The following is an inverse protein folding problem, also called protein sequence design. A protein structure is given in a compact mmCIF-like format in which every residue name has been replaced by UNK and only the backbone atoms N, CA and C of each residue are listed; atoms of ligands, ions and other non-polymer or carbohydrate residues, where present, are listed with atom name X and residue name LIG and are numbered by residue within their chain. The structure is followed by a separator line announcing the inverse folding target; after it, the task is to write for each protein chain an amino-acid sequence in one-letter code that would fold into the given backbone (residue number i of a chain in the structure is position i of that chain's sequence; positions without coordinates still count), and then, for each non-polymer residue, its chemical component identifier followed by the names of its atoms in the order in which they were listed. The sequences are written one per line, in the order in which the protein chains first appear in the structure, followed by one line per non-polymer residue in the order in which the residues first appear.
data_IF_764594381363
#
_entry.id   IF_764594381363
#
_cell.length_a   1.000
_cell.length_b   1.000
_cell.length_c   1.000
_cell.angle_alpha   90.00
_cell.angle_beta   90.00
_cell.angle_gamma   90.00
#
_symmetry.space_group_name_H-M   'P 1'
#
loop_
_entity.id
_entity.type
_entity.pdbx_description
1 polymer ?
#
# COMPACT_ATOMS: atom_id res chain seq x y z
N UNK A 1 -42.55 -20.82 -7.86
CA UNK A 1 -42.14 -21.56 -6.48
C UNK A 1 -40.60 -21.88 -6.66
N UNK A 2 -40.49 -23.16 -7.37
CA UNK A 2 -39.05 -23.65 -6.85
C UNK A 2 -37.85 -22.92 -8.29
N UNK A 3 -38.63 -22.34 -9.75
CA UNK A 3 -38.14 -21.19 -10.77
C UNK A 3 -37.82 -20.12 -10.25
N UNK A 4 -38.69 -19.19 -9.75
CA UNK A 4 -38.75 -18.33 -9.14
C UNK A 4 -37.46 -17.88 -8.34
N UNK A 5 -37.29 -18.62 -7.21
CA UNK A 5 -36.30 -18.86 -6.62
C UNK A 5 -34.88 -18.82 -7.02
N UNK A 6 -34.46 -20.14 -7.70
CA UNK A 6 -33.56 -19.85 -8.62
C UNK A 6 -33.47 -18.84 -9.95
N UNK A 7 -34.15 -17.67 -9.99
CA UNK A 7 -33.96 -16.81 -10.88
C UNK A 7 -34.21 -15.84 -10.04
N UNK A 8 -34.18 -15.48 -8.86
CA UNK A 8 -33.59 -14.68 -8.11
C UNK A 8 -32.55 -14.55 -7.60
N UNK A 9 -31.88 -15.77 -6.94
CA UNK A 9 -30.64 -16.42 -6.75
C UNK A 9 -29.46 -16.13 -7.99
N UNK A 10 -29.41 -16.34 -9.33
CA UNK A 10 -29.51 -15.91 -10.39
C UNK A 10 -29.14 -14.66 -10.50
N UNK A 11 -29.86 -13.83 -10.74
CA UNK A 11 -30.14 -12.24 -10.50
C UNK A 11 -28.82 -11.55 -9.25
N UNK A 12 -29.26 -12.07 -8.19
CA UNK A 12 -28.20 -11.88 -7.16
C UNK A 12 -26.99 -12.13 -7.24
N UNK A 13 -26.18 -13.31 -7.65
CA UNK A 13 -25.19 -13.72 -8.45
C UNK A 13 -24.36 -13.07 -9.36
N UNK A 14 -25.55 -12.93 -10.37
CA UNK A 14 -25.30 -11.69 -11.74
C UNK A 14 -24.79 -10.22 -11.24
N UNK A 15 -25.21 -9.85 -10.03
CA UNK A 15 -24.84 -8.69 -9.77
C UNK A 15 -23.69 -8.11 -9.01
N UNK A 16 -23.44 -9.29 -8.13
CA UNK A 16 -22.49 -9.48 -7.22
C UNK A 16 -21.31 -9.76 -8.05
N UNK A 17 -21.11 -10.31 -9.01
CA UNK A 17 -20.38 -11.01 -10.18
C UNK A 17 -19.84 -9.96 -10.99
N UNK A 18 -20.39 -9.03 -11.33
CA UNK A 18 -20.31 -8.06 -12.28
C UNK A 18 -19.72 -6.62 -11.59
N UNK A 19 -19.92 -6.83 -9.53
CA UNK A 19 -19.28 -5.94 -9.07
C UNK A 19 -18.15 -6.12 -8.80
N UNK A 20 -17.78 -7.78 -8.30
CA UNK A 20 -16.55 -8.21 -8.13
C UNK A 20 -15.87 -7.42 -9.43
N UNK A 21 -16.05 -8.02 -10.62
CA UNK A 21 -14.92 -8.17 -11.62
C UNK A 21 -14.88 -6.39 -11.84
N UNK A 22 -15.71 -5.55 -11.37
CA UNK A 22 -15.34 -4.31 -11.87
C UNK A 22 -14.50 -3.38 -10.95
N UNK A 23 -14.44 -4.12 -9.62
CA UNK A 23 -13.71 -3.57 -8.42
C UNK A 23 -12.53 -4.55 -9.01
N UNK A 24 -11.89 -5.59 -9.36
CA UNK A 24 -11.21 -6.16 -9.83
C UNK A 24 -10.05 -5.50 -11.01
N UNK A 25 -10.86 -5.29 -12.32
CA UNK A 25 -10.76 -4.93 -13.39
C UNK A 25 -10.04 -3.13 -12.88
N UNK A 26 -10.55 -2.17 -12.53
CA UNK A 26 -10.92 -1.00 -12.45
C UNK A 26 -10.33 0.08 -10.81
N UNK A 27 -11.00 -0.57 -9.95
CA UNK A 27 -10.95 -0.08 -8.81
C UNK A 27 -9.78 -0.23 -7.99
N UNK A 28 -9.09 -1.48 -7.66
CA UNK A 28 -8.15 -2.09 -7.44
C UNK A 28 -6.49 -1.40 -7.81
N UNK A 29 -6.55 -1.50 -9.18
CA UNK A 29 -5.41 -0.99 -9.77
C UNK A 29 -5.27 0.62 -9.43
N UNK A 30 -6.47 1.23 -9.18
CA UNK A 30 -6.50 2.41 -8.51
C UNK A 30 -6.08 2.93 -7.23
N UNK A 31 -6.63 2.39 -6.35
CA UNK A 31 -6.07 2.56 -5.33
C UNK A 31 -4.95 1.79 -4.32
N UNK A 32 -4.59 2.57 -3.18
CA UNK A 32 -3.33 2.51 -2.42
C UNK A 32 -3.40 2.25 -1.50
N UNK A 33 -2.36 1.16 -0.81
CA UNK A 33 -2.27 1.45 0.70
C UNK A 33 -3.54 0.77 1.95
N UNK A 34 -3.97 1.36 2.49
CA UNK A 34 -5.11 1.13 3.25
C UNK A 34 -6.80 0.92 2.75
N UNK A 35 -6.82 1.67 1.66
CA UNK A 35 -7.96 1.75 1.02
C UNK A 35 -7.99 0.57 -0.16
N UNK A 36 -7.16 0.21 -1.11
CA UNK A 36 -7.01 -1.46 -1.28
C UNK A 36 -7.04 -2.30 -0.50
N UNK A 37 -6.54 -2.54 0.79
CA UNK A 37 -6.74 -3.55 1.47
C UNK A 37 -7.77 -3.52 2.33
N UNK A 38 -9.01 -1.99 2.14
CA UNK A 38 -10.29 -2.58 2.55
C UNK A 38 -10.82 -2.69 1.20
N UNK A 39 -10.62 -2.98 0.42
CA UNK A 39 -11.43 -2.59 -0.77
C UNK A 39 -11.28 -4.09 -1.42
N UNK A 40 -9.99 -5.08 -1.05
CA UNK A 40 -9.67 -6.36 -1.19
C UNK A 40 -10.66 -7.00 -0.10
N UNK A 41 -10.67 -6.79 1.10
CA UNK A 41 -11.84 -7.35 2.09
C UNK A 41 -12.93 -7.49 1.95
N UNK A 42 -13.20 -6.25 1.30
CA UNK A 42 -14.86 -6.25 0.76
C UNK A 42 -15.06 -7.01 -0.25
N UNK A 43 -14.22 -7.30 -1.28
CA UNK A 43 -14.48 -7.50 -2.41
C UNK A 43 -14.41 -9.06 -2.26
N UNK A 44 -13.80 -9.89 -1.26
CA UNK A 44 -13.11 -11.12 -0.53
C UNK A 44 -14.54 -11.34 -0.27
N UNK A 45 -15.85 -10.65 0.69
CA UNK A 45 -16.69 -10.99 1.48
C UNK A 45 -17.66 -11.16 0.05
N UNK A 46 -17.79 -10.32 -0.56
CA UNK A 46 -19.01 -10.00 -1.65
C UNK A 46 -18.89 -11.80 -2.76
N UNK A 47 -17.38 -12.05 -2.57
CA UNK A 47 -16.89 -13.02 -3.47
C UNK A 47 -17.03 -14.35 -2.80
N UNK A 48 -17.58 -14.34 -1.38
CA UNK A 48 -17.80 -15.42 -0.47
C UNK A 48 -19.54 -15.06 -0.73
N UNK A 49 -19.81 -14.22 -0.84
CA UNK A 49 -21.79 -14.66 -0.79
C UNK A 49 -21.99 -14.77 -2.17
N UNK A 50 -21.47 -14.86 -3.10
CA UNK A 50 -21.49 -15.18 -4.61
C UNK A 50 -21.23 -16.73 -4.61
N UNK A 51 -20.08 -17.11 -4.08
CA UNK A 51 -20.02 -18.75 -3.36
C UNK A 51 -21.26 -19.34 -3.49
N UNK A 52 -21.66 -18.94 -1.97
CA UNK A 52 -22.55 -19.30 -1.58
C UNK A 52 -24.51 -19.30 -1.87
N UNK A 53 -24.46 -18.38 -2.76
CA UNK A 53 -25.32 -18.24 -3.91
C UNK A 53 -25.33 -19.31 -4.88
N UNK A 54 -24.02 -19.45 -5.50
CA UNK A 54 -23.89 -20.67 -6.73
C UNK A 54 -24.33 -22.06 -5.73
N UNK A 55 -23.73 -22.36 -4.37
CA UNK A 55 -24.20 -23.19 -3.88
C UNK A 55 -25.86 -24.01 -3.58
N UNK A 56 -26.53 -22.34 -3.40
CA UNK A 56 -27.56 -22.63 -3.13
C UNK A 56 -28.46 -22.76 -4.43
N UNK A 57 -27.68 -22.32 -5.39
CA UNK A 57 -28.61 -22.45 -6.76
C UNK A 57 -28.08 -24.44 -7.31
N UNK A 58 -27.18 -24.52 -6.71
CA UNK A 58 -27.23 -26.13 -6.90
C UNK A 58 -28.26 -27.19 -5.92
N UNK A 59 -28.39 -26.64 -5.24
CA UNK A 59 -29.75 -27.28 -3.83
C UNK A 59 -30.74 -27.44 -4.59
N UNK A 60 -31.32 -26.06 -5.35
CA UNK A 60 -31.87 -26.07 -6.14
C UNK A 60 -32.15 -26.87 -6.98
N UNK A 61 -31.18 -26.79 -7.74
CA UNK A 61 -31.32 -27.78 -9.55
C UNK A 61 -31.83 -29.55 -9.25
N UNK A 62 -31.43 -29.72 -7.55
CA UNK A 62 -32.03 -31.01 -7.36
C UNK A 62 -33.84 -30.62 -6.74
N UNK A 63 -34.16 -29.58 -7.04
CA UNK A 63 -35.79 -29.87 -6.77
C UNK A 63 -36.11 -29.99 -7.99
N UNK A 64 -35.16 -29.01 -9.15
CA UNK A 64 -35.80 -29.01 -10.43
C UNK A 64 -35.78 -30.68 -11.33
N UNK A 65 -37.17 -30.43 -12.16
CA UNK A 65 -37.12 -31.40 -12.83
C UNK A 65 -37.37 -31.08 -14.49
N UNK A 66 -36.64 -32.37 -15.38
CA UNK A 66 -36.97 -32.21 -17.03
C UNK A 66 -36.66 -30.84 -17.34
N UNK A 67 -36.71 -29.99 -18.40
CA UNK A 67 -36.33 -29.60 -19.27
C UNK A 67 -35.70 -28.35 -18.60
N UNK A 68 -35.92 -28.02 -17.47
CA UNK A 68 -35.09 -26.84 -16.59
C UNK A 68 -34.31 -27.35 -15.78
N UNK A 69 -34.31 -28.04 -15.31
CA UNK A 69 -32.94 -28.47 -14.84
C UNK A 69 -31.75 -28.59 -15.73
N UNK A 70 -32.19 -29.36 -17.03
CA UNK A 70 -30.95 -29.58 -18.17
C UNK A 70 -30.25 -28.33 -18.61
N UNK A 71 -31.28 -27.38 -18.69
CA UNK A 71 -31.03 -25.84 -19.19
C UNK A 71 -29.93 -25.12 -17.99
N UNK A 72 -30.16 -25.45 -16.55
CA UNK A 72 -29.76 -24.65 -15.57
C UNK A 72 -28.33 -25.33 -14.98
N UNK A 73 -28.71 -26.41 -14.95
CA UNK A 73 -27.30 -27.03 -15.09
C UNK A 73 -25.81 -26.76 -15.31
N UNK A 74 -25.85 -26.70 -16.63
CA UNK A 74 -24.50 -26.43 -16.97
C UNK A 74 -23.72 -24.74 -16.58
N UNK A 75 -25.17 -23.98 -16.47
CA UNK A 75 -25.06 -22.52 -15.69
C UNK A 75 -24.13 -22.13 -14.74
N UNK A 76 -25.33 -22.92 -13.51
CA UNK A 76 -24.30 -23.56 -12.01
C UNK A 76 -23.06 -24.17 -11.91
N UNK A 77 -22.49 -25.05 -12.90
CA UNK A 77 -21.29 -25.39 -12.98
C UNK A 77 -19.95 -24.86 -13.47
N UNK A 78 -20.69 -24.13 -14.70
CA UNK A 78 -19.89 -22.42 -14.83
C UNK A 78 -20.27 -21.33 -14.06
N UNK A 79 -20.77 -21.21 -13.19
CA UNK A 79 -21.15 -19.93 -11.93
C UNK A 79 -19.69 -20.14 -10.89
N UNK A 80 -19.68 -21.95 -10.65
CA UNK A 80 -18.71 -22.35 -9.74
C UNK A 80 -17.23 -21.76 -10.22
N UNK A 81 -17.16 -22.48 -11.27
CA UNK A 81 -15.88 -22.36 -11.95
C UNK A 81 -15.74 -20.85 -12.23
N UNK A 82 -16.53 -19.61 -12.30
CA UNK A 82 -16.14 -18.30 -12.39
C UNK A 82 -15.76 -17.64 -10.83
N UNK A 83 -16.12 -18.65 -9.98
CA UNK A 83 -15.95 -17.89 -8.92
C UNK A 83 -15.09 -18.44 -8.15
N UNK A 84 -14.69 -19.68 -8.71
CA UNK A 84 -12.98 -20.15 -8.53
C UNK A 84 -12.19 -19.35 -9.09
N UNK A 85 -12.73 -18.71 -10.42
CA UNK A 85 -11.58 -17.85 -11.24
C UNK A 85 -10.86 -17.05 -10.98
N UNK A 86 -12.04 -15.89 -10.03
CA UNK A 86 -12.24 -14.55 -9.61
C UNK A 86 -11.66 -14.90 -8.22
N UNK A 87 -11.65 -16.37 -7.03
CA UNK A 87 -11.08 -15.68 -6.40
C UNK A 87 -9.36 -16.48 -6.22
N UNK A 88 -8.73 -17.16 -7.61
CA UNK A 88 -7.81 -16.77 -8.07
C UNK A 88 -6.90 -15.53 -8.44
N UNK A 89 -8.04 -14.83 -8.94
CA UNK A 89 -7.54 -13.39 -9.37
C UNK A 89 -7.77 -12.82 -8.50
N UNK A 90 -8.06 -12.27 -7.28
CA UNK A 90 -8.29 -11.46 -5.95
C UNK A 90 -7.08 -11.64 -4.99
N UNK A 91 -6.75 -13.40 -5.10
CA UNK A 91 -5.23 -13.84 -4.68
C UNK A 91 -4.22 -13.18 -5.03
N UNK A 92 -4.10 -13.59 -6.24
CA UNK A 92 -2.86 -12.71 -6.96
C UNK A 92 -3.05 -11.12 -7.12
N UNK A 93 -4.24 -10.53 -6.91
CA UNK A 93 -4.12 -9.14 -6.79
C UNK A 93 -3.50 -8.88 -5.30
N UNK A 94 -4.05 -9.46 -4.38
CA UNK A 94 -3.53 -9.36 -2.85
C UNK A 94 -1.92 -10.10 -2.72
N UNK A 95 -1.82 -10.87 -2.91
CA UNK A 95 -0.03 -10.87 -3.13
C UNK A 95 1.03 -9.91 -3.90
N UNK A 96 0.39 -9.36 -4.78
CA UNK A 96 1.21 -8.06 -5.42
C UNK A 96 1.26 -7.16 -4.70
N UNK A 97 0.02 -6.80 -3.78
CA UNK A 97 0.20 -5.61 -2.44
C UNK A 97 1.42 -5.95 -1.61
N UNK A 98 1.77 -7.36 -1.60
CA UNK A 98 2.01 -7.81 -0.36
C UNK A 98 3.67 -7.47 -0.35
N UNK A 99 4.27 -7.55 -1.95
CA UNK A 99 5.51 -7.84 -2.59
C UNK A 99 5.59 -5.69 -2.84
N UNK A 100 4.54 -5.01 -3.42
CA UNK A 100 4.40 -3.40 -3.31
C UNK A 100 4.84 -2.88 -2.31
N UNK A 101 4.11 -3.66 -1.00
CA UNK A 101 4.65 -2.85 0.34
C UNK A 101 5.80 -3.14 0.97
N UNK A 102 5.93 -4.11 0.78
CA UNK A 102 7.78 -4.63 0.94
C UNK A 102 8.77 -3.52 0.42
N UNK A 103 8.53 -4.00 -1.09
CA UNK A 103 9.22 -3.06 -1.54
C UNK A 103 9.20 -1.32 -1.52
N UNK A 104 7.46 -1.11 -1.03
CA UNK A 104 8.09 0.53 -0.59
C UNK A 104 8.55 0.33 1.09
N UNK A 105 8.54 -0.62 1.56
CA UNK A 105 9.36 -0.46 2.94
C UNK A 105 10.71 -0.50 2.76
N UNK A 106 11.07 -0.89 2.06
CA UNK A 106 12.54 -1.21 1.56
C UNK A 106 13.42 -0.45 0.88
N UNK A 107 12.44 0.23 0.15
CA UNK A 107 12.61 2.11 -0.32
C UNK A 107 12.64 3.35 0.70
N UNK A 108 11.88 3.47 1.29
CA UNK A 108 11.11 4.56 2.23
C UNK A 108 11.66 4.09 3.43
N UNK A 109 11.96 2.80 4.27
CA UNK A 109 12.53 2.88 5.91
C UNK A 109 10.84 2.36 6.13
N UNK A 110 11.06 2.17 7.07
CA UNK A 110 9.95 2.32 8.39
C UNK A 110 9.95 3.49 9.00
N UNK A 111 8.79 4.26 9.28
CA UNK A 111 8.07 4.97 9.57
C UNK A 111 9.48 5.35 11.21
N UNK A 112 9.39 4.25 11.68
CA UNK A 112 10.12 3.92 13.16
C UNK A 112 11.49 3.48 12.70
N UNK A 113 12.15 3.60 11.39
CA UNK A 113 13.34 3.38 11.13
C UNK A 113 14.07 5.06 10.66
N UNK A 114 12.91 5.91 10.08
CA UNK A 114 13.11 7.31 9.78
C UNK A 114 13.12 8.02 11.19
N UNK A 115 12.16 7.94 12.07
CA UNK A 115 11.91 8.85 13.20
C UNK A 115 13.46 8.48 14.10
N UNK A 116 14.04 7.16 13.81
CA UNK A 116 15.60 7.03 14.36
C UNK A 116 16.32 7.32 13.88
N UNK A 117 16.73 7.41 12.94
CA UNK A 117 17.83 8.03 12.09
C UNK A 117 17.69 9.53 12.06
N UNK A 118 16.15 9.96 11.49
CA UNK A 118 16.50 11.80 12.14
C UNK A 118 16.57 12.52 12.84
N UNK A 119 16.44 11.93 14.34
CA UNK A 119 16.70 12.33 15.78
C UNK A 119 18.60 12.31 15.94
N UNK A 120 19.12 10.89 14.71
CA UNK A 120 20.69 10.94 15.05
C UNK A 120 21.32 11.83 14.22
N UNK A 121 20.75 11.96 13.02
CA UNK A 121 21.51 13.11 11.66
C UNK A 121 20.99 14.17 12.50
N UNK A 122 20.48 14.63 12.98
CA UNK A 122 19.99 15.96 13.32
C UNK A 122 20.93 16.44 14.32
N UNK A 123 21.16 15.52 15.57
CA UNK A 123 22.20 15.66 16.72
C UNK A 123 23.70 16.11 16.09
N UNK A 124 24.14 14.91 14.88
CA UNK A 124 25.32 15.08 14.41
C UNK A 124 25.46 16.17 13.78
N UNK A 125 24.71 16.60 13.22
CA UNK A 125 24.56 18.20 12.29
C UNK A 125 25.25 19.20 13.05
N UNK A 126 24.03 19.20 13.95
CA UNK A 126 24.43 20.29 14.86
C UNK A 126 25.55 20.09 15.58
N UNK A 127 26.10 18.77 15.94
CA UNK A 127 27.85 18.75 16.51
C UNK A 127 28.63 19.53 15.76
N UNK A 128 28.52 19.03 14.50
CA UNK A 128 29.49 19.43 13.46
C UNK A 128 29.47 20.78 13.38
N UNK A 129 28.18 21.57 12.78
CA UNK A 129 27.74 22.64 12.90
C UNK A 129 28.37 24.03 14.21
N UNK A 130 28.21 23.47 15.39
CA UNK A 130 28.69 23.96 16.26
C UNK A 130 30.61 24.00 16.21
N UNK A 131 31.01 22.91 15.85
CA UNK A 131 32.69 22.54 15.59
C UNK A 131 32.91 23.06 14.86
N UNK A 132 32.39 23.75 13.71
CA UNK A 132 32.54 24.44 12.63
C UNK A 132 33.09 26.14 13.36
N UNK A 133 32.05 26.82 13.90
CA UNK A 133 31.81 28.07 14.62
C UNK A 133 32.58 28.34 15.70
N UNK A 134 33.20 27.20 16.44
CA UNK A 134 34.27 27.53 17.35
C UNK A 134 35.21 27.43 16.84
N UNK A 135 35.72 26.90 15.64
CA UNK A 135 37.10 26.72 14.86
C UNK A 135 37.46 28.43 14.01
N UNK A 136 36.27 28.83 13.57
CA UNK A 136 36.39 30.53 12.90
C UNK A 136 36.29 31.33 13.86
N UNK A 137 35.94 30.94 14.86
CA UNK A 137 35.75 32.15 16.59
C UNK A 137 36.93 32.19 16.66
N UNK A 138 37.90 31.10 17.32
CA UNK A 138 39.29 30.91 17.55
C UNK A 138 40.30 31.72 16.32
N UNK A 139 40.20 31.28 15.15
CA UNK A 139 40.36 31.68 13.88
C UNK A 139 40.72 33.24 13.78
N UNK A 140 39.73 33.77 13.54
CA UNK A 140 39.22 35.86 14.16
C UNK A 140 39.67 36.03 15.16
N UNK A 141 39.99 35.48 16.34
CA UNK A 141 40.69 36.24 17.62
C UNK A 141 42.01 36.11 17.10
N UNK A 142 42.89 35.18 16.64
CA UNK A 142 43.92 34.92 16.06
C UNK A 142 44.54 35.72 15.42
N UNK A 143 43.68 36.20 14.69
CA UNK A 143 43.59 36.97 13.47
C UNK A 143 43.73 38.43 13.83
N UNK A 144 43.00 39.01 14.41
CA UNK A 144 42.63 40.27 15.16
C UNK A 144 44.08 40.77 16.20
N UNK A 145 44.34 39.46 16.75
CA UNK A 145 45.38 39.56 18.23
C UNK A 145 46.89 39.67 16.98
N UNK A 146 47.03 38.90 15.89
CA UNK A 146 48.05 38.97 14.54
C UNK A 146 48.06 40.74 14.48
N UNK A 147 47.32 41.06 14.51
CA UNK A 147 47.11 42.32 13.52
C UNK A 147 47.38 43.57 14.10
N UNK A 148 46.85 43.15 15.80
CA UNK A 148 47.48 44.50 17.13
C UNK A 148 48.70 44.07 17.07
N UNK A 149 49.39 42.87 17.03
CA UNK A 149 50.79 42.65 17.59
C UNK A 149 51.56 43.45 16.05
N UNK A 150 50.72 43.17 15.00
CA UNK A 150 51.94 43.92 14.01
C UNK A 150 52.02 44.96 13.93
N UNK A 151 51.21 46.12 14.16
CA UNK A 151 50.46 47.47 14.64
C UNK A 151 51.44 47.85 15.62
N UNK A 152 51.18 47.10 16.55
CA UNK A 152 52.21 47.05 18.20
C UNK A 152 53.92 47.29 17.89
N UNK A 153 53.95 46.38 16.45
CA UNK A 153 55.70 46.15 16.34
C UNK A 153 56.17 47.32 15.31
N UNK A 154 55.16 47.74 14.83
CA UNK A 154 55.24 49.21 13.85
C UNK A 154 55.74 50.45 14.36
N UNK A 155 55.05 50.61 15.52
CA UNK A 155 55.36 51.47 16.47
C UNK A 155 56.43 51.68 16.94
N UNK A 156 57.52 50.46 17.10
CA UNK A 156 58.79 50.70 18.37
C UNK A 156 60.01 49.66 16.97
N UNK A 157 59.88 49.69 15.77
CA UNK A 157 60.65 49.99 14.99
C UNK A 157 61.39 51.20 14.71
N UNK A 158 62.84 51.16 15.61
CA UNK A 158 64.11 52.68 15.25
C UNK A 158 63.90 52.59 13.78
N UNK A 159 63.75 53.87 13.65
CA UNK A 159 64.89 54.31 11.90
C UNK A 159 65.83 54.21 12.15
N UNK A 160 66.58 53.42 10.95
CA UNK A 160 68.25 53.75 11.13
C UNK A 160 68.30 54.27 9.75
#
# INVERSE_FOLDING_TARGET
MSSELFDNYENEYAGLVATVKQRLETSLPELVGDERRTALRTTERELEEAAELAGQMEMELLTLQGPTRSRAAPRVRQYKSDVERLKRELNQASQGLGSYESNRRALLGSPRDLAMEESSADSDQRTRLLSGNERLLRGSQRLQDSHRIAMETEAWAPAF
#
